data_IF_483805682207
#
_entry.id   IF_483805682207
#
_cell.length_a   1.000
_cell.length_b   1.000
_cell.length_c   1.000
_cell.angle_alpha   90.00
_cell.angle_beta   90.00
_cell.angle_gamma   90.00
#
_symmetry.space_group_name_H-M   'P 1'
#
loop_
_entity.id
_entity.type
_entity.pdbx_description
1 polymer ?
#
# COMPACT_ATOMS: atom_id res chain seq x y z
N UNK A 1 17.06 -6.35 6.58
CA UNK A 1 16.90 -8.22 6.30
C UNK A 1 15.34 -8.29 5.43
N UNK A 2 15.65 -8.05 3.93
CA UNK A 2 14.66 -8.08 3.10
C UNK A 2 13.41 -8.60 3.19
N UNK A 3 11.96 -8.93 2.81
CA UNK A 3 10.79 -9.78 2.70
C UNK A 3 11.23 -10.88 2.30
N UNK A 4 11.14 -11.89 3.44
CA UNK A 4 11.29 -13.51 3.17
C UNK A 4 10.35 -14.05 2.84
N UNK A 5 10.84 -15.17 1.91
CA UNK A 5 9.24 -16.31 1.76
C UNK A 5 9.88 -17.46 2.43
N UNK A 6 9.69 -17.81 3.14
CA UNK A 6 9.47 -18.95 3.86
C UNK A 6 8.77 -20.52 3.28
N UNK A 7 9.29 -21.52 2.70
CA UNK A 7 8.72 -22.24 2.30
C UNK A 7 8.67 -23.80 3.03
N UNK A 8 7.52 -24.02 3.30
CA UNK A 8 7.60 -25.79 3.61
C UNK A 8 7.85 -26.82 3.04
N UNK A 9 8.41 -27.37 3.69
CA UNK A 9 9.09 -29.03 2.43
C UNK A 9 8.66 -29.92 3.65
N UNK A 10 7.47 -30.71 3.31
CA UNK A 10 6.95 -31.75 4.02
C UNK A 10 7.57 -32.04 5.23
N UNK A 11 6.46 -31.07 6.42
CA UNK A 11 6.52 -31.04 7.78
C UNK A 11 7.91 -30.34 8.22
N UNK A 12 9.25 -30.78 7.92
CA UNK A 12 10.23 -30.97 8.59
C UNK A 12 11.58 -30.02 7.82
N UNK A 13 11.22 -29.14 6.77
CA UNK A 13 12.45 -28.25 5.89
C UNK A 13 11.94 -26.89 5.59
N UNK A 14 12.77 -25.96 5.97
CA UNK A 14 12.31 -24.71 5.14
C UNK A 14 13.30 -24.06 4.85
N UNK A 15 12.87 -23.04 3.32
CA UNK A 15 13.81 -22.70 2.77
C UNK A 15 13.75 -21.16 2.97
N UNK A 16 14.68 -20.23 3.22
CA UNK A 16 14.20 -19.02 2.89
C UNK A 16 15.13 -18.40 2.26
N UNK A 17 14.64 -17.02 1.41
CA UNK A 17 15.01 -16.12 0.69
C UNK A 17 14.05 -14.78 0.31
N UNK A 18 15.18 -14.25 -0.37
CA UNK A 18 14.45 -12.59 -0.98
C UNK A 18 13.99 -13.27 -2.04
N UNK A 19 12.16 -12.87 -2.22
CA UNK A 19 11.85 -12.99 -3.46
C UNK A 19 12.38 -12.02 -4.80
N UNK A 20 13.55 -11.10 -4.23
CA UNK A 20 13.90 -10.35 -5.72
C UNK A 20 14.83 -11.22 -6.16
N UNK A 21 15.67 -12.35 -5.83
CA UNK A 21 16.54 -13.60 -6.52
C UNK A 21 15.55 -14.67 -6.80
N UNK A 22 14.73 -15.45 -5.66
CA UNK A 22 13.93 -16.78 -6.07
C UNK A 22 12.74 -16.48 -5.75
N UNK A 23 11.48 -16.53 -7.10
CA UNK A 23 10.27 -16.01 -6.69
C UNK A 23 10.02 -17.51 -6.25
N UNK A 24 8.95 -17.06 -5.09
CA UNK A 24 8.46 -18.10 -4.20
C UNK A 24 7.52 -19.09 -5.15
N UNK A 25 6.65 -18.57 -6.40
CA UNK A 25 6.28 -18.97 -7.51
C UNK A 25 6.81 -20.32 -8.31
N UNK A 26 8.37 -20.00 -8.32
CA UNK A 26 9.30 -20.99 -9.21
C UNK A 26 9.56 -21.51 -8.46
N UNK A 27 9.87 -21.49 -6.63
CA UNK A 27 9.90 -22.58 -6.06
C UNK A 27 8.77 -23.81 -5.61
N UNK A 28 7.90 -23.07 -6.06
CA UNK A 28 6.47 -23.76 -5.37
C UNK A 28 5.90 -24.65 -6.57
N UNK A 29 6.52 -24.24 -7.83
CA UNK A 29 5.99 -24.86 -8.97
C UNK A 29 6.94 -26.10 -9.33
N UNK A 30 8.60 -25.89 -8.91
CA UNK A 30 9.52 -27.21 -8.74
C UNK A 30 9.14 -28.18 -7.87
N UNK A 31 8.15 -27.73 -6.69
CA UNK A 31 7.62 -28.21 -5.28
C UNK A 31 6.15 -29.14 -6.19
N UNK A 32 5.86 -28.95 -7.18
CA UNK A 32 4.72 -29.29 -8.40
C UNK A 32 3.10 -29.12 -7.19
N UNK A 33 3.45 -27.96 -6.45
CA UNK A 33 2.28 -27.20 -5.67
C UNK A 33 2.18 -27.82 -3.87
N UNK A 34 3.17 -28.74 -3.78
CA UNK A 34 3.29 -29.18 -2.20
C UNK A 34 4.17 -28.71 -1.85
N UNK A 35 4.54 -26.76 -1.72
CA UNK A 35 4.66 -26.29 -1.03
C UNK A 35 3.88 -25.10 -0.21
N UNK A 36 3.56 -24.37 0.99
CA UNK A 36 3.14 -23.34 1.07
C UNK A 36 4.41 -22.12 1.25
N UNK A 37 3.91 -20.70 0.91
CA UNK A 37 4.27 -19.48 0.71
C UNK A 37 4.13 -19.00 1.91
N UNK A 38 4.95 -18.80 3.16
CA UNK A 38 4.84 -17.56 3.57
C UNK A 38 5.53 -16.05 3.35
N UNK A 39 5.16 -15.17 3.05
CA UNK A 39 5.10 -14.28 3.25
C UNK A 39 5.75 -13.04 4.65
N UNK A 40 7.22 -12.93 4.64
CA UNK A 40 7.27 -11.72 5.56
C UNK A 40 7.48 -10.28 5.05
N UNK A 41 6.48 -9.58 6.14
CA UNK A 41 6.69 -8.24 5.86
C UNK A 41 7.54 -7.39 6.65
N UNK A 42 7.21 -6.25 6.21
CA UNK A 42 8.42 -5.39 7.45
C UNK A 42 7.74 -4.77 8.55
N UNK A 43 8.48 -4.61 9.51
CA UNK A 43 7.46 -4.49 11.17
C UNK A 43 5.98 -3.87 10.62
N UNK A 44 5.04 -4.21 11.32
CA UNK A 44 3.98 -3.04 11.29
C UNK A 44 4.46 -1.87 12.42
N UNK A 45 3.74 -0.94 12.59
CA UNK A 45 4.05 0.24 13.49
C UNK A 45 3.68 -0.76 14.83
N UNK A 46 3.03 -1.64 15.24
CA UNK A 46 2.98 -2.15 16.76
C UNK A 46 4.32 -2.84 16.86
N UNK A 47 5.02 -3.75 16.33
CA UNK A 47 5.54 -4.54 16.25
C UNK A 47 7.03 -3.49 16.34
N UNK A 48 7.34 -2.56 14.93
CA UNK A 48 8.58 -1.42 15.43
C UNK A 48 8.26 -0.75 17.02
N UNK A 49 7.26 0.24 17.47
CA UNK A 49 6.98 0.28 18.61
C UNK A 49 7.31 -0.45 19.68
N UNK A 50 6.91 -1.76 19.90
CA UNK A 50 7.00 -2.67 20.90
C UNK A 50 8.53 -2.85 20.58
N UNK A 51 9.49 -2.85 19.57
CA UNK A 51 11.14 -3.25 19.53
C UNK A 51 11.61 -2.13 20.00
N UNK A 52 11.24 -0.83 19.90
CA UNK A 52 12.22 -0.06 19.84
C UNK A 52 11.83 0.77 21.40
N UNK A 53 10.52 1.05 22.04
CA UNK A 53 10.01 1.09 22.92
C UNK A 53 10.02 3.08 23.30
N UNK A 54 9.48 3.68 24.30
CA UNK A 54 10.03 4.66 24.69
C UNK A 54 8.13 5.31 24.39
N UNK A 55 8.89 6.51 23.36
CA UNK A 55 7.31 7.41 23.04
C UNK A 55 6.97 7.04 22.02
N UNK A 56 5.36 6.47 22.04
CA UNK A 56 4.77 6.11 20.35
C UNK A 56 4.99 7.10 19.78
N UNK A 57 4.88 8.73 19.68
CA UNK A 57 4.91 9.74 19.04
C UNK A 57 5.72 10.02 17.99
N UNK A 58 7.60 9.75 19.00
CA UNK A 58 8.22 9.83 18.57
C UNK A 58 8.85 8.67 17.51
N UNK A 59 8.13 7.32 18.10
CA UNK A 59 8.09 5.98 17.42
C UNK A 59 7.79 5.89 16.09
N UNK A 60 6.53 6.91 16.13
CA UNK A 60 5.33 7.27 14.99
C UNK A 60 6.32 7.97 13.63
N UNK A 61 6.77 9.02 14.39
CA UNK A 61 7.67 10.26 13.49
C UNK A 61 8.53 9.36 12.65
N UNK A 62 9.14 8.59 12.89
CA UNK A 62 10.13 7.73 12.99
C UNK A 62 10.30 6.25 11.95
N UNK A 63 8.65 5.46 12.14
CA UNK A 63 8.24 4.51 11.15
C UNK A 63 7.82 5.35 10.04
N UNK A 64 7.36 6.29 10.62
CA UNK A 64 6.23 7.48 9.14
C UNK A 64 7.74 7.83 7.93
N UNK A 65 8.90 7.98 8.43
CA UNK A 65 9.71 8.67 7.60
C UNK A 65 10.93 7.25 7.46
N UNK A 66 10.96 6.30 8.33
CA UNK A 66 12.15 5.70 7.76
C UNK A 66 11.73 4.26 7.34
N UNK A 67 9.84 4.01 7.41
CA UNK A 67 9.24 2.79 7.85
C UNK A 67 9.77 1.70 8.49
N UNK A 68 9.29 0.55 8.25
CA UNK A 68 9.41 -0.73 9.51
C UNK A 68 9.89 -1.87 8.84
N UNK A 69 11.58 -1.37 8.10
CA UNK A 69 12.69 -2.65 8.12
C UNK A 69 13.16 -2.73 9.20
N UNK A 70 12.99 -4.01 9.74
CA UNK A 70 13.73 -4.24 11.48
C UNK A 70 15.37 -3.91 11.38
N UNK A 71 16.30 -3.80 10.20
CA UNK A 71 17.31 -2.92 10.46
C UNK A 71 17.07 -1.43 10.88
N UNK A 72 16.69 -0.74 10.79
CA UNK A 72 15.80 0.79 10.66
C UNK A 72 15.58 0.90 11.96
N UNK A 73 15.11 -0.20 12.44
CA UNK A 73 14.58 0.32 13.83
C UNK A 73 16.29 0.00 14.71
N UNK A 74 17.50 -0.47 14.60
CA UNK A 74 18.36 -0.71 15.48
C UNK A 74 19.37 0.25 14.94
N UNK A 75 19.30 1.50 13.83
CA UNK A 75 20.05 2.44 13.50
C UNK A 75 19.83 3.82 14.53
N UNK A 76 20.71 4.37 15.33
CA UNK A 76 20.36 4.96 16.19
C UNK A 76 20.44 6.60 15.52
N UNK A 77 20.61 6.61 14.38
CA UNK A 77 20.48 8.15 13.57
C UNK A 77 20.06 7.79 12.32
N UNK A 78 19.25 9.05 12.09
CA UNK A 78 18.71 9.42 10.87
C UNK A 78 19.15 9.03 9.64
N UNK A 79 20.48 9.66 9.69
CA UNK A 79 21.89 9.68 8.39
C UNK A 79 22.05 7.95 8.27
N UNK A 80 22.22 7.40 9.27
CA UNK A 80 22.81 6.14 9.38
C UNK A 80 21.27 5.05 8.55
N UNK A 81 20.04 5.42 8.61
CA UNK A 81 18.62 4.79 8.46
C UNK A 81 18.49 5.12 7.12
N UNK A 82 18.88 6.77 6.62
CA UNK A 82 19.16 7.11 5.07
C UNK A 82 19.83 6.89 4.34
N UNK A 83 20.90 5.84 4.58
CA UNK A 83 22.48 5.57 3.89
C UNK A 83 22.06 4.21 4.29
N UNK A 84 21.38 2.85 5.18
CA UNK A 84 21.10 1.56 4.73
C UNK A 84 20.27 1.84 4.06
N UNK A 85 18.73 2.60 3.91
CA UNK A 85 17.69 2.17 3.04
C UNK A 85 17.91 2.69 1.80
N UNK A 86 18.72 3.71 1.21
CA UNK A 86 19.44 3.85 -0.20
C UNK A 86 20.36 2.90 -0.80
N UNK A 87 21.14 2.03 0.26
CA UNK A 87 22.07 1.29 -0.13
C UNK A 87 21.47 0.21 -0.44
N UNK A 88 20.32 0.34 0.53
CA UNK A 88 19.04 -1.18 0.43
C UNK A 88 18.53 -1.63 -1.30
N UNK A 89 18.00 -0.12 -1.55
CA UNK A 89 17.55 0.36 -2.75
C UNK A 89 18.18 -0.13 -3.61
N UNK A 90 19.36 0.26 -3.99
CA UNK A 90 20.05 0.68 -4.97
C UNK A 90 21.16 -1.23 -5.29
N UNK A 91 21.64 -1.91 -3.65
CA UNK A 91 22.67 -2.71 -3.93
C UNK A 91 21.89 -4.05 -3.98
N UNK A 92 20.42 -4.09 -3.86
CA UNK A 92 19.54 -5.11 -3.57
C UNK A 92 18.51 -5.16 -4.25
N UNK A 93 17.04 -4.20 -4.13
CA UNK A 93 16.24 -4.11 -4.59
C UNK A 93 16.53 -4.13 -6.15
N UNK A 94 16.48 -3.02 -6.33
CA UNK A 94 16.75 -2.61 -7.95
C UNK A 94 18.07 -3.34 -8.58
N UNK A 95 19.06 -3.87 -7.99
CA UNK A 95 20.42 -4.78 -8.77
C UNK A 95 19.65 -6.09 -9.18
N UNK A 96 18.97 -7.16 -7.71
CA UNK A 96 18.10 -7.80 -7.82
C UNK A 96 17.26 -7.76 -9.68
N UNK A 97 16.47 -7.03 -9.34
CA UNK A 97 15.31 -7.20 -10.43
C UNK A 97 16.14 -6.66 -11.71
N UNK A 98 17.00 -6.29 -11.98
CA UNK A 98 17.70 -6.25 -13.29
C UNK A 98 18.32 -7.11 -13.51
N UNK A 99 18.86 -7.88 -12.53
CA UNK A 99 20.21 -9.00 -13.02
C UNK A 99 19.28 -9.84 -13.37
N UNK A 100 18.08 -10.37 -12.25
CA UNK A 100 16.65 -11.73 -12.70
C UNK A 100 16.31 -11.87 -14.08
N UNK A 101 15.60 -10.26 -14.71
CA UNK A 101 14.89 -10.39 -15.40
C UNK A 101 15.65 -10.22 -16.56
N UNK A 102 16.86 -10.05 -16.44
CA UNK A 102 17.96 -9.41 -18.01
C UNK A 102 17.49 -8.25 -17.97
N UNK A 103 16.75 -7.26 -17.47
CA UNK A 103 16.83 -6.04 -18.00
C UNK A 103 17.48 -4.93 -19.00
N UNK A 104 17.44 -4.80 -20.14
CA UNK A 104 18.21 -3.98 -21.45
C UNK A 104 18.02 -2.47 -21.21
N UNK A 105 17.13 -2.32 -20.02
CA UNK A 105 17.01 -1.01 -20.16
C UNK A 105 16.85 -0.96 -18.63
N UNK A 106 17.92 -1.01 -17.52
CA UNK A 106 17.81 -0.37 -16.32
C UNK A 106 17.90 0.73 -15.90
N UNK A 107 17.74 1.72 -16.69
CA UNK A 107 17.65 3.20 -16.44
C UNK A 107 15.83 3.49 -16.44
N UNK A 108 15.90 3.13 -17.75
CA UNK A 108 13.99 2.70 -17.94
C UNK A 108 13.57 2.36 -16.41
N UNK A 109 13.81 1.30 -16.15
CA UNK A 109 13.29 0.46 -14.53
C UNK A 109 13.81 1.59 -13.29
N UNK A 110 14.94 2.27 -13.31
CA UNK A 110 14.86 2.90 -12.14
C UNK A 110 13.76 3.96 -12.23
N UNK A 111 13.86 4.61 -13.41
CA UNK A 111 12.95 5.87 -13.47
C UNK A 111 11.46 5.96 -13.27
N UNK A 112 10.99 4.35 -13.56
CA UNK A 112 9.63 3.66 -13.46
C UNK A 112 9.14 4.00 -11.45
N UNK A 113 10.34 3.50 -11.06
CA UNK A 113 9.99 2.93 -9.93
C UNK A 113 10.03 4.78 -9.25
N UNK A 114 10.73 5.75 -9.16
CA UNK A 114 10.86 7.14 -9.09
C UNK A 114 9.18 7.37 -9.25
N UNK A 115 8.68 7.02 -10.50
CA UNK A 115 7.38 7.79 -11.25
C UNK A 115 6.51 7.31 -10.10
N UNK A 116 6.62 5.87 -10.04
CA UNK A 116 5.39 5.28 -9.16
C UNK A 116 5.24 5.80 -7.39
N UNK A 117 7.09 5.87 -7.05
CA UNK A 117 7.28 6.29 -5.60
C UNK A 117 6.34 7.88 -5.42
N UNK A 118 6.84 8.56 -6.50
CA UNK A 118 5.92 10.37 -6.87
C UNK A 118 4.84 10.11 -6.95
N UNK A 119 4.00 9.23 -6.91
CA UNK A 119 2.50 8.97 -7.58
C UNK A 119 2.12 8.08 -6.47
N UNK A 120 2.66 7.69 -4.88
CA UNK A 120 2.21 6.80 -4.24
C UNK A 120 0.79 7.16 -4.10
N UNK A 121 -0.02 5.82 -3.91
CA UNK A 121 -1.36 6.15 -3.67
C UNK A 121 -2.41 6.78 -4.76
N UNK A 122 -2.19 7.38 -6.01
CA UNK A 122 -2.64 7.68 -6.93
C UNK A 122 -2.84 6.48 -8.07
N UNK A 123 -3.92 6.83 -8.45
CA UNK A 123 -4.44 5.80 -9.34
C UNK A 123 -3.78 6.22 -10.63
N UNK A 124 -2.95 4.94 -11.62
CA UNK A 124 -2.59 5.17 -12.52
C UNK A 124 -3.23 4.10 -13.70
N UNK A 125 -1.99 3.57 -14.91
CA UNK A 125 -2.32 2.77 -15.24
C UNK A 125 -1.10 2.37 -16.12
N UNK A 126 -0.64 1.46 -17.07
CA UNK A 126 0.28 1.48 -17.80
C UNK A 126 0.77 2.13 -18.92
N UNK A 127 -0.23 2.75 -19.30
CA UNK A 127 -0.86 3.67 -20.26
C UNK A 127 -0.53 5.23 -20.05
N UNK A 128 -0.93 5.66 -18.97
CA UNK A 128 -0.73 7.09 -17.63
C UNK A 128 0.60 7.21 -17.60
N UNK A 129 1.46 5.94 -17.27
CA UNK A 129 2.74 6.07 -17.23
C UNK A 129 3.83 6.36 -18.21
N UNK A 130 3.40 5.38 -18.59
CA UNK A 130 4.31 5.75 -20.65
C UNK A 130 4.34 6.81 -21.29
N UNK A 131 2.84 7.96 -21.25
CA UNK A 131 2.96 9.07 -21.68
C UNK A 131 3.82 9.95 -20.52
N UNK A 132 3.35 9.95 -19.15
CA UNK A 132 4.54 10.95 -18.40
C UNK A 132 5.87 10.51 -19.06
N UNK A 133 6.54 9.57 -19.20
CA UNK A 133 8.06 9.33 -19.40
C UNK A 133 8.04 9.97 -20.61
N UNK A 134 6.88 9.67 -21.94
CA UNK A 134 7.03 10.46 -22.94
C UNK A 134 6.73 12.38 -23.01
N UNK A 135 6.63 12.81 -21.96
CA UNK A 135 6.15 14.01 -22.09
C UNK A 135 7.06 15.06 -20.98
N UNK A 136 7.14 13.91 -19.93
CA UNK A 136 8.52 14.96 -18.67
C UNK A 136 9.86 14.50 -19.29
N UNK A 137 10.18 13.59 -19.74
CA UNK A 137 11.53 12.89 -19.88
C UNK A 137 11.74 12.69 -21.88
N UNK A 138 10.66 12.69 -22.42
CA UNK A 138 11.40 12.68 -24.07
C UNK A 138 12.19 11.55 -24.03
N UNK A 139 11.14 9.87 -23.48
CA UNK A 139 12.04 8.82 -23.40
C UNK A 139 10.55 8.07 -23.86
N UNK A 140 10.72 7.27 -25.18
CA UNK A 140 9.47 6.24 -25.39
C UNK A 140 9.44 5.38 -24.78
N UNK A 141 8.73 4.61 -23.68
CA UNK A 141 8.98 3.23 -23.28
C UNK A 141 7.43 2.65 -23.32
N UNK A 142 6.84 1.26 -24.10
CA UNK A 142 5.49 1.03 -24.39
C UNK A 142 4.81 0.76 -23.32
N UNK A 143 3.63 0.94 -23.30
CA UNK A 143 3.62 0.25 -22.03
C UNK A 143 3.34 -1.31 -21.91
N UNK A 144 3.32 -1.52 -22.96
CA UNK A 144 3.74 -3.21 -22.26
C UNK A 144 4.64 -3.38 -21.69
N UNK A 145 6.06 -2.76 -21.89
CA UNK A 145 7.13 -2.70 -20.95
C UNK A 145 7.12 -2.12 -19.70
N UNK A 146 6.67 -1.27 -19.87
CA UNK A 146 5.85 -0.30 -18.83
C UNK A 146 4.93 -1.40 -17.39
N UNK A 147 4.09 -2.26 -18.31
CA UNK A 147 3.57 -3.25 -17.41
C UNK A 147 4.19 -4.35 -17.11
N UNK A 148 5.09 -4.55 -18.09
CA UNK A 148 6.13 -6.14 -17.68
C UNK A 148 7.10 -5.45 -16.01
N UNK A 149 7.33 -4.07 -16.45
CA UNK A 149 8.37 -3.77 -15.23
C UNK A 149 7.82 -3.62 -13.84
N UNK A 150 6.24 -3.06 -13.82
CA UNK A 150 5.39 -3.37 -12.83
C UNK A 150 5.34 -4.34 -12.32
N UNK A 151 5.02 -5.67 -13.12
CA UNK A 151 5.12 -6.69 -12.72
C UNK A 151 6.28 -7.34 -11.97
N UNK A 152 7.23 -7.04 -12.63
CA UNK A 152 8.48 -7.30 -12.30
C UNK A 152 9.01 -6.25 -10.57
N UNK A 153 8.51 -5.50 -9.96
CA UNK A 153 7.96 -4.77 -9.13
C UNK A 153 7.64 -5.27 -7.90
N UNK A 154 6.53 -5.70 -8.24
CA UNK A 154 5.15 -6.67 -7.81
C UNK A 154 6.05 -7.80 -7.38
N UNK A 155 6.79 -8.93 -8.77
CA UNK A 155 7.41 -10.34 -8.06
C UNK A 155 8.50 -10.05 -7.01
N UNK A 156 8.88 -9.01 -7.02
CA UNK A 156 10.37 -8.63 -6.01
C UNK A 156 9.73 -7.87 -4.36
N UNK A 157 8.33 -7.74 -4.24
CA UNK A 157 7.90 -7.16 -3.28
C UNK A 157 7.89 -5.84 -2.43
N UNK A 158 8.32 -5.02 -3.83
CA UNK A 158 9.09 -3.47 -3.82
C UNK A 158 7.55 -2.73 -3.54
N UNK A 159 7.08 -3.59 -4.44
CA UNK A 159 5.23 -2.50 -4.72
C UNK A 159 3.88 -3.53 -4.46
N UNK A 160 3.04 -3.11 -3.96
CA UNK A 160 2.17 -3.98 -4.24
C UNK A 160 0.82 -2.92 -4.95
N UNK A 161 0.01 -4.06 -5.29
CA UNK A 161 -1.01 -3.36 -6.33
C UNK A 161 -2.87 -3.58 -5.77
N UNK A 162 -3.36 -2.38 -5.79
CA UNK A 162 -4.33 -2.67 -5.20
C UNK A 162 -5.38 -2.26 -6.23
N UNK A 163 -6.18 -2.60 -6.79
CA UNK A 163 -7.34 -3.38 -7.97
C UNK A 163 -8.48 -2.33 -7.76
N UNK A 164 -8.82 -1.81 -8.47
CA UNK A 164 -10.20 -1.30 -8.28
C UNK A 164 -11.47 -2.30 -8.61
N UNK A 165 -12.15 -2.22 -7.79
CA UNK A 165 -13.41 -2.81 -7.95
C UNK A 165 -14.70 -2.01 -7.61
N UNK A 166 -15.72 -2.49 -8.08
CA UNK A 166 -16.80 -2.04 -8.87
C UNK A 166 -17.71 -2.73 -7.31
N UNK A 167 -18.26 -1.56 -6.25
CA UNK A 167 -18.67 -2.10 -4.86
C UNK A 167 -19.77 -2.57 -5.38
N UNK A 168 -20.91 -1.61 -6.09
CA UNK A 168 -22.32 -2.58 -6.81
C UNK A 168 -22.45 -3.12 -7.31
N UNK A 169 -21.69 -3.06 -8.56
CA UNK A 169 -21.58 -3.95 -9.75
C UNK A 169 -20.77 -4.98 -9.69
N UNK A 170 -19.79 -5.56 -8.23
CA UNK A 170 -19.59 -6.61 -7.87
C UNK A 170 -18.49 -7.32 -8.98
N UNK A 171 -17.40 -6.43 -9.15
CA UNK A 171 -16.21 -6.72 -10.27
C UNK A 171 -15.26 -6.10 -10.73
N UNK A 172 -14.59 -6.40 -10.73
CA UNK A 172 -13.06 -5.67 -11.31
C UNK A 172 -13.11 -4.84 -12.20
N UNK A 173 -12.51 -3.83 -12.10
CA UNK A 173 -13.50 -2.59 -13.37
C UNK A 173 -11.95 -2.20 -13.81
N UNK A 174 -11.65 -1.75 -15.15
CA UNK A 174 -10.50 -0.57 -15.90
C UNK A 174 -9.41 -1.43 -15.12
N UNK A 175 -8.61 -0.49 -16.27
CA UNK A 175 -7.18 -1.03 -16.30
C UNK A 175 -6.17 -0.12 -15.60
N UNK A 176 -7.26 0.95 -14.00
CA UNK A 176 -6.70 2.07 -13.69
C UNK A 176 -6.52 1.18 -12.19
N UNK A 177 -5.39 0.97 -11.68
CA UNK A 177 -5.01 0.88 -10.01
C UNK A 177 -4.20 1.82 -8.97
N UNK A 178 -4.42 1.56 -8.31
CA UNK A 178 -3.01 2.27 -7.04
C UNK A 178 -2.26 1.20 -6.59
N UNK A 179 -0.81 1.99 -6.47
CA UNK A 179 0.10 0.92 -6.65
C UNK A 179 0.57 1.87 -5.10
N UNK A 180 1.21 1.21 -3.97
CA UNK A 180 1.87 1.15 -2.77
C UNK A 180 3.28 0.46 -2.33
N UNK A 181 4.20 1.31 -1.89
CA UNK A 181 5.46 0.49 -1.54
C UNK A 181 5.56 0.09 -0.94
N UNK A 182 5.52 -1.65 -0.72
CA UNK A 182 6.01 -2.27 0.54
C UNK A 182 6.35 -1.92 2.66
N UNK A 183 7.42 -0.79 1.93
CA UNK A 183 7.69 -0.13 3.32
C UNK A 183 8.11 1.73 2.39
N UNK A 184 7.57 2.13 3.52
CA UNK A 184 7.62 3.69 2.70
C UNK A 184 9.14 4.39 3.31
N UNK A 185 9.32 3.99 3.81
CA UNK A 185 11.03 4.34 4.36
C UNK A 185 12.00 4.02 2.75
N UNK A 186 11.78 2.75 2.05
CA UNK A 186 12.59 2.69 0.89
C UNK A 186 11.65 3.46 -0.23
N UNK A 187 10.55 4.12 -0.31
CA UNK A 187 9.91 5.22 -1.12
C UNK A 187 10.50 6.33 -1.15
N UNK A 188 10.68 6.73 0.31
CA UNK A 188 11.78 8.06 1.09
C UNK A 188 12.44 8.07 0.19
N UNK A 189 13.42 7.05 0.39
CA UNK A 189 15.13 6.73 0.35
C UNK A 189 15.02 6.65 -1.14
N UNK A 190 14.05 6.61 -2.47
CA UNK A 190 14.12 6.30 -3.71
C UNK A 190 14.11 7.90 -3.95
N UNK A 191 13.45 8.81 -3.49
CA UNK A 191 12.86 10.20 -3.69
C UNK A 191 14.07 11.04 -3.40
N UNK A 192 14.78 10.59 -2.43
CA UNK A 192 15.65 10.95 -1.31
C UNK A 192 15.05 11.93 0.04
N UNK A 193 13.42 11.90 0.37
CA UNK A 193 13.03 12.25 1.28
C UNK A 193 12.37 14.20 0.71
N UNK A 194 12.95 14.22 -0.77
CA UNK A 194 12.24 15.57 -1.04
C UNK A 194 10.94 15.84 -1.16
N UNK A 195 9.59 14.31 -1.05
CA UNK A 195 8.49 14.61 -1.07
C UNK A 195 7.67 14.20 0.19
N UNK A 196 6.89 15.41 0.57
CA UNK A 196 6.29 14.81 2.35
C UNK A 196 5.28 15.09 1.81
N UNK A 197 4.51 13.68 1.42
CA UNK A 197 3.05 13.74 0.84
C UNK A 197 2.42 13.03 2.62
N UNK A 198 1.74 13.33 3.30
CA UNK A 198 1.05 13.22 4.83
C UNK A 198 0.15 12.00 4.29
N UNK A 199 -1.09 13.00 3.84
CA UNK A 199 -2.65 11.93 2.71
C UNK A 199 -1.84 10.52 2.39
N UNK A 200 -0.82 10.39 1.38
CA UNK A 200 -0.64 9.29 0.69
C UNK A 200 0.21 8.46 1.33
N UNK A 201 1.11 8.59 2.41
CA UNK A 201 1.98 8.15 3.20
C UNK A 201 1.33 7.30 4.07
N UNK A 202 0.76 8.25 5.30
CA UNK A 202 -0.62 7.29 5.94
C UNK A 202 -1.63 6.42 5.07
N UNK A 203 -1.88 6.64 3.79
CA UNK A 203 -2.90 5.80 3.17
C UNK A 203 -1.86 4.28 2.69
N UNK A 204 -0.88 4.81 2.17
CA UNK A 204 0.47 3.36 2.21
C UNK A 204 0.80 2.60 3.57
N UNK A 205 0.53 3.73 4.35
CA UNK A 205 0.60 2.65 6.35
C UNK A 205 -0.04 1.85 6.04
N UNK A 206 -1.13 2.44 5.84
CA UNK A 206 -2.57 1.40 6.26
C UNK A 206 -2.87 0.48 5.27
N UNK A 207 -2.48 0.52 4.37
CA UNK A 207 -2.67 -0.02 3.32
C UNK A 207 -1.78 -1.52 3.88
N UNK A 208 -0.61 -1.29 4.14
CA UNK A 208 0.68 -1.83 4.32
C UNK A 208 0.08 -3.01 5.71
N UNK A 209 -0.51 -2.16 6.67
CA UNK A 209 -1.07 -2.82 7.96
C UNK A 209 -2.33 -3.46 7.54
N UNK A 210 -2.89 -3.37 6.58
CA UNK A 210 -3.66 -4.29 6.28
C UNK A 210 -4.08 -5.23 5.49
N UNK A 211 -2.65 -5.71 4.64
CA UNK A 211 -1.80 -6.80 3.67
C UNK A 211 -0.78 -7.23 5.03
N UNK A 212 -0.53 -6.74 5.74
CA UNK A 212 0.73 -7.76 7.09
C UNK A 212 -0.51 -8.28 7.87
N UNK A 213 -1.67 -8.14 8.30
CA UNK A 213 -2.83 -9.01 9.13
C UNK A 213 -3.52 -9.92 8.03
N UNK A 214 -3.19 -10.00 6.68
CA UNK A 214 -3.88 -11.19 5.96
C UNK A 214 -5.13 -10.51 5.53
N UNK A 215 -5.04 -9.36 5.37
CA UNK A 215 -6.67 -8.85 4.72
C UNK A 215 -6.23 -8.99 3.02
N UNK A 216 -7.38 -9.18 1.85
CA UNK A 216 -7.27 -8.61 0.84
C UNK A 216 -7.73 -6.82 0.59
N UNK A 217 -6.82 -5.86 -0.74
CA UNK A 217 -7.22 -4.96 -0.09
C UNK A 217 -7.43 -4.07 -1.66
N UNK A 218 -8.66 -3.91 -1.90
CA UNK A 218 -8.85 -3.13 -2.99
C UNK A 218 -9.25 -1.70 -2.83
N UNK A 219 -9.35 -0.87 -4.13
CA UNK A 219 -10.02 0.67 -4.23
C UNK A 219 -11.36 0.23 -4.50
N UNK A 220 -12.24 0.76 -3.78
CA UNK A 220 -13.41 0.55 -4.18
C UNK A 220 -13.75 2.16 -5.13
N UNK A 221 -15.32 1.90 -5.65
CA UNK A 221 -15.51 2.48 -7.01
C UNK A 221 -16.96 2.20 -6.77
N UNK A 222 -17.67 3.82 -6.12
CA UNK A 222 -19.07 3.79 -6.21
C UNK A 222 -19.96 4.82 -6.67
N UNK A 223 -21.01 4.87 -7.35
CA UNK A 223 -21.68 5.33 -7.87
C UNK A 223 -22.63 6.07 -7.30
N UNK A 224 -22.81 7.75 -7.21
CA UNK A 224 -23.85 8.67 -6.70
C UNK A 224 -24.57 9.27 -8.10
N UNK A 225 -25.79 8.66 -8.01
CA UNK A 225 -26.57 9.14 -8.88
C UNK A 225 -26.71 10.63 -8.54
N UNK A 226 -27.24 11.87 -9.24
CA UNK A 226 -27.87 12.88 -8.43
C UNK A 226 -28.53 14.03 -9.75
N UNK A 227 -28.65 14.73 -9.94
CA UNK A 227 -29.12 16.37 -10.63
C UNK A 227 -27.99 16.89 -10.38
N UNK A 228 -27.15 17.30 -11.32
CA UNK A 228 -26.52 18.91 -11.36
C UNK A 228 -27.34 19.97 -11.50
N UNK A 229 -26.43 21.60 -11.58
CA UNK A 229 -27.24 22.28 -11.35
C UNK A 229 -28.14 22.65 -12.52
N UNK A 230 -27.94 22.02 -13.59
CA UNK A 230 -29.15 21.98 -14.70
C UNK A 230 -30.41 21.22 -14.68
N UNK A 231 -30.22 20.74 -13.28
CA UNK A 231 -30.94 19.74 -12.98
C UNK A 231 -30.92 18.34 -14.08
N UNK A 232 -30.22 17.63 -14.60
CA UNK A 232 -29.56 16.73 -15.43
C UNK A 232 -29.02 16.01 -14.98
N UNK A 233 -29.73 14.53 -15.04
CA UNK A 233 -29.44 13.02 -14.21
C UNK A 233 -27.70 12.96 -14.37
N UNK A 234 -26.96 13.30 -13.42
CA UNK A 234 -25.56 13.14 -13.74
C UNK A 234 -25.05 12.29 -12.76
N UNK A 235 -23.77 11.02 -13.09
CA UNK A 235 -23.44 9.79 -12.30
C UNK A 235 -22.22 10.51 -12.06
N UNK A 236 -21.58 10.17 -10.56
CA UNK A 236 -20.69 11.35 -9.96
C UNK A 236 -19.88 9.58 -9.14
N UNK A 237 -18.42 9.06 -9.92
CA UNK A 237 -17.75 7.90 -9.20
C UNK A 237 -17.33 8.76 -8.02
N UNK A 238 -17.53 8.07 -7.23
CA UNK A 238 -16.58 8.69 -5.79
C UNK A 238 -15.54 7.27 -5.34
N UNK A 239 -14.79 7.46 -5.09
CA UNK A 239 -13.43 6.46 -4.22
C UNK A 239 -13.43 6.24 -3.15
N UNK A 240 -13.76 4.93 -2.58
CA UNK A 240 -13.41 4.03 -1.35
C UNK A 240 -12.08 4.39 -1.07
N UNK A 241 -11.05 4.58 -0.42
CA UNK A 241 -9.44 4.34 -0.44
C UNK A 241 -9.69 2.67 -0.29
N UNK A 242 -10.01 1.75 0.75
CA UNK A 242 -9.78 0.70 0.57
C UNK A 242 -11.44 -0.43 0.84
N UNK A 243 -11.76 -1.31 0.32
CA UNK A 243 -12.32 -2.36 -0.01
C UNK A 243 -11.95 -3.59 0.89
N UNK A 244 -11.91 -3.56 1.77
CA UNK A 244 -10.67 -4.94 2.45
C UNK A 244 -11.80 -6.01 2.75
N UNK A 245 -11.10 -6.95 2.63
CA UNK A 245 -12.16 -8.52 2.68
C UNK A 245 -11.18 -9.76 3.28
N UNK A 246 -11.43 -10.43 4.46
CA UNK A 246 -11.14 -12.01 4.71
C UNK A 246 -12.45 -12.46 5.25
N UNK A 247 -12.59 -13.53 4.80
CA UNK A 247 -14.00 -14.38 5.09
C UNK A 247 -13.59 -14.85 6.34
N UNK A 248 -15.19 -14.30 7.29
CA UNK A 248 -16.40 -13.66 6.87
C UNK A 248 -16.71 -11.99 6.43
N UNK A 249 -15.56 -11.31 6.84
CA UNK A 249 -15.49 -9.99 6.88
C UNK A 249 -15.45 -9.26 5.63
N UNK A 250 -16.10 -8.00 5.63
CA UNK A 250 -15.70 -7.35 4.57
C UNK A 250 -16.24 -5.99 5.51
N UNK A 251 -15.13 -4.88 5.37
CA UNK A 251 -15.05 -3.41 5.82
C UNK A 251 -14.66 -2.21 4.72
N UNK A 252 -15.56 -1.25 4.82
CA UNK A 252 -15.09 -0.22 3.94
C UNK A 252 -14.30 0.72 4.53
N UNK A 253 -13.20 1.31 4.31
CA UNK A 253 -12.03 2.28 4.67
C UNK A 253 -12.13 3.40 3.95
N UNK A 254 -12.61 4.69 4.81
CA UNK A 254 -12.07 5.90 4.38
C UNK A 254 -10.54 6.64 5.05
N UNK A 255 -9.53 7.13 4.79
CA UNK A 255 -8.32 7.43 4.99
C UNK A 255 -8.32 9.12 5.06
N UNK A 256 -8.47 9.92 6.71
CA UNK A 256 -8.50 11.24 6.06
C UNK A 256 -7.27 11.91 7.08
N UNK A 257 -6.57 12.32 6.81
CA UNK A 257 -5.00 12.71 7.30
C UNK A 257 -5.74 13.93 8.52
N UNK A 258 -6.35 14.79 8.33
CA UNK A 258 -6.96 15.79 9.17
C UNK A 258 -8.79 15.80 8.60
N UNK A 259 -9.67 16.15 9.72
CA UNK A 259 -10.95 16.42 9.99
C UNK A 259 -11.49 17.44 10.41
N UNK A 260 -11.11 19.05 10.53
CA UNK A 260 -11.38 20.25 11.13
C UNK A 260 -12.58 20.37 11.09
N UNK A 261 -13.38 19.93 10.12
CA UNK A 261 -14.87 20.68 9.90
C UNK A 261 -15.55 19.42 9.75
N UNK A 262 -17.47 20.02 10.63
CA UNK A 262 -17.87 19.06 9.49
C UNK A 262 -18.37 18.97 8.43
N UNK A 263 -18.26 19.71 7.55
CA UNK A 263 -17.92 19.95 6.21
C UNK A 263 -17.38 18.92 5.75
N UNK A 264 -15.77 18.81 6.04
CA UNK A 264 -14.82 18.09 5.55
C UNK A 264 -14.99 16.51 6.31
N UNK A 265 -15.88 16.33 7.46
CA UNK A 265 -16.00 15.12 8.21
C UNK A 265 -17.25 14.53 6.95
N UNK A 266 -18.49 15.02 6.63
CA UNK A 266 -19.27 14.61 5.73
C UNK A 266 -18.99 14.43 4.20
N UNK A 267 -18.03 15.38 3.78
CA UNK A 267 -17.37 14.86 2.52
C UNK A 267 -16.14 13.19 2.53
N UNK A 268 -15.24 13.12 3.32
CA UNK A 268 -14.92 12.00 3.70
C UNK A 268 -16.23 10.91 4.10
N UNK A 269 -16.72 10.78 4.50
CA UNK A 269 -17.92 9.97 4.76
C UNK A 269 -18.74 9.57 3.87
N UNK A 270 -18.93 10.44 2.64
CA UNK A 270 -19.70 10.35 1.83
C UNK A 270 -19.62 9.37 1.06
N UNK A 271 -18.03 8.67 0.46
CA UNK A 271 -18.86 7.38 -0.64
C UNK A 271 -18.55 6.48 0.45
N UNK A 272 -18.40 5.98 1.64
CA UNK A 272 -18.98 5.15 2.67
C UNK A 272 -20.68 4.78 3.03
N UNK A 273 -20.88 6.37 2.92
CA UNK A 273 -22.62 6.14 3.06
C UNK A 273 -23.34 5.84 1.91
N UNK A 274 -22.40 6.19 0.88
CA UNK A 274 -23.55 5.53 -0.91
C UNK A 274 -23.47 3.96 -0.76
N UNK A 275 -22.62 3.23 0.22
CA UNK A 275 -22.87 2.12 -0.26
C UNK A 275 -24.04 0.98 0.72
N UNK A 276 -25.05 0.80 0.04
CA UNK A 276 -26.15 0.61 0.72
C UNK A 276 -25.97 -1.43 0.95
N UNK A 277 -25.21 -1.35 1.99
CA UNK A 277 -24.98 -3.06 2.74
C UNK A 277 -25.06 -2.29 4.32
N UNK A 278 -24.79 -3.83 4.86
CA UNK A 278 -24.97 -4.00 6.33
C UNK A 278 -23.10 -3.94 6.95
N UNK A 279 -21.95 -4.05 5.82
CA UNK A 279 -20.64 -4.54 6.11
C UNK A 279 -20.25 -3.25 6.94
N UNK A 280 -19.56 -3.16 7.98
CA UNK A 280 -18.79 -2.45 8.62
C UNK A 280 -17.88 -0.64 7.95
N UNK A 281 -17.93 0.04 8.17
CA UNK A 281 -17.62 1.64 7.61
C UNK A 281 -16.67 2.43 8.65
N UNK A 282 -15.67 2.20 8.25
CA UNK A 282 -14.37 3.12 8.89
C UNK A 282 -14.44 4.38 8.65
N UNK A 283 -13.50 5.37 9.10
CA UNK A 283 -12.85 6.15 8.75
C UNK A 283 -11.84 6.19 10.04
N UNK A 284 -10.44 6.42 9.23
CA UNK A 284 -9.29 6.42 9.98
C UNK A 284 -8.79 7.96 9.97
N UNK A 285 -8.42 8.56 11.11
CA UNK A 285 -7.92 9.73 10.90
C UNK A 285 -6.50 10.34 11.42
N UNK A 286 -5.90 10.95 10.85
CA UNK A 286 -4.20 11.12 11.22
C UNK A 286 -4.57 11.98 12.68
N UNK A 287 -5.72 12.59 13.21
CA UNK A 287 -6.19 13.41 14.58
C UNK A 287 -5.87 12.06 15.40
N UNK A 288 -5.65 12.98 16.56
CA UNK A 288 -5.54 11.95 18.28
C UNK A 288 -7.42 12.47 18.47
N UNK A 289 -8.11 10.98 18.77
CA UNK A 289 -9.18 11.29 18.56
C UNK A 289 -9.61 10.32 19.23
N UNK A 290 -10.92 9.85 20.26
CA UNK A 290 -11.40 9.23 21.21
C UNK A 290 -12.32 8.64 20.14
N UNK A 291 -12.37 7.17 19.71
CA UNK A 291 -13.14 6.18 18.81
C UNK A 291 -14.44 6.56 19.16
N UNK A 292 -15.39 6.95 18.08
CA UNK A 292 -16.31 7.48 18.02
C UNK A 292 -17.59 6.77 16.89
N UNK A 293 -18.46 5.93 17.10
CA UNK A 293 -19.46 5.68 16.40
C UNK A 293 -20.52 6.46 16.30
N UNK A 294 -21.03 6.92 14.44
CA UNK A 294 -22.21 7.96 14.13
C UNK A 294 -23.51 7.49 14.14
N UNK A 295 -24.39 8.10 14.19
CA UNK A 295 -25.72 7.77 13.81
C UNK A 295 -26.08 6.38 12.97
N UNK A 296 -24.94 6.63 11.95
CA UNK A 296 -25.21 5.77 10.62
C UNK A 296 -24.66 4.48 10.67
N UNK A 297 -23.29 4.69 11.36
CA UNK A 297 -23.02 3.29 11.88
C UNK A 297 -21.31 3.03 11.65
N UNK A 298 -20.79 4.13 11.01
CA UNK A 298 -19.64 4.83 10.67
C UNK A 298 -19.01 5.01 11.99
N UNK A 299 -17.94 4.41 12.02
CA UNK A 299 -16.95 4.04 13.16
C UNK A 299 -15.55 5.31 12.75
N UNK A 300 -15.22 5.95 13.24
CA UNK A 300 -14.24 6.93 13.48
C UNK A 300 -13.07 6.61 14.36
N UNK A 301 -11.72 6.22 14.40
CA UNK A 301 -10.74 6.04 14.66
C UNK A 301 -9.48 6.46 14.90
N UNK A 302 -8.39 7.09 15.27
CA UNK A 302 -7.18 7.62 15.50
C UNK A 302 -6.09 6.52 14.83
N UNK A 303 -5.14 6.74 13.60
CA UNK A 303 -4.19 6.30 13.63
C UNK A 303 -3.35 5.00 14.37
N UNK A 304 -3.22 5.80 15.08
CA UNK A 304 -2.42 4.94 16.06
C UNK A 304 -3.02 3.81 16.66
N UNK A 305 -4.61 4.43 17.38
CA UNK A 305 -5.20 3.21 17.46
C UNK A 305 -5.51 2.15 16.62
N UNK A 306 -5.64 2.33 15.27
CA UNK A 306 -5.91 1.32 14.14
C UNK A 306 -4.50 0.45 14.07
N UNK A 307 -3.71 1.50 14.31
CA UNK A 307 -1.87 0.22 13.64
C UNK A 307 -1.72 -0.49 14.93
N UNK A 308 -2.50 -0.20 16.32
CA UNK A 308 -2.12 -1.12 17.52
C UNK A 308 -3.27 -1.49 18.04
N UNK A 309 -4.00 -1.55 17.47
CA UNK A 309 -5.29 -2.96 17.90
C UNK A 309 -6.11 -3.40 16.83
N UNK A 310 -5.01 -4.71 17.47
CA UNK A 310 -5.18 -6.25 16.23
C UNK A 310 -6.73 -6.39 15.90
N UNK A 311 -7.34 -6.57 17.13
CA UNK A 311 -9.34 -6.55 16.90
C UNK A 311 -9.57 -5.77 16.52
N UNK A 312 -9.19 -4.20 15.84
CA UNK A 312 -10.16 -3.55 15.76
C UNK A 312 -11.29 -3.90 14.43
N UNK A 313 -10.96 -4.63 13.32
CA UNK A 313 -11.50 -4.82 12.06
C UNK A 313 -12.65 -6.12 12.46
N UNK A 314 -12.06 -6.61 13.23
CA UNK A 314 -13.04 -8.11 13.58
C UNK A 314 -14.22 -7.95 15.04
N UNK A 315 -13.95 -6.92 15.56
CA UNK A 315 -15.27 -6.48 16.58
C UNK A 315 -16.32 -5.71 15.40
N UNK A 316 -17.57 -6.84 15.09
CA UNK A 316 -18.09 -6.05 15.02
C UNK A 316 -19.85 -7.64 14.47
#
# INVERSE_FOLDING_TARGET
MQHFAVFLLDKRSFVSGSNSRFLSSDVVTEFRGRGDEIRIWPLTFDEYFNGIGGDIRKAWLDYYTFGGLPQVALLETEEKKTDYLRGLYETTYLRDVIERNHLRNPEGMKELVRVLASGIGSSTNPTRIANTFQTVQGVTIKRDTIKQYIDYLKDSFLIEEALRYDVKGRKYIGTETKYYFADVGIRGAILNYRQQEETHIMENIIYNELRSRGYNVDVGLVELGGKDENGKFVRKQLEVDFVVNRPPYRVYIQSAFHMPTPEKEQQERRPLLSINDHFRKIVIVGDEIHRKEDKLGVLTVGLLDFLTDKNLLEQG
#
